data_IF_873690081908
#
_entry.id   IF_873690081908
#
_cell.length_a   1.000
_cell.length_b   1.000
_cell.length_c   1.000
_cell.angle_alpha   90.00
_cell.angle_beta   90.00
_cell.angle_gamma   90.00
#
_symmetry.space_group_name_H-M   'P 1'
#
loop_
_entity.id
_entity.type
_entity.pdbx_description
1 polymer ?
#
# COMPACT_ATOMS: atom_id res chain seq x y z
N UNK A 1 11.24 -26.41 -117.27
CA UNK A 1 10.47 -26.74 -115.88
C UNK A 1 11.33 -26.45 -114.83
N UNK A 2 10.65 -25.44 -114.58
CA UNK A 2 11.10 -24.58 -113.38
C UNK A 2 10.69 -24.63 -111.99
N UNK A 3 11.80 -25.57 -111.07
CA UNK A 3 11.77 -26.55 -109.91
C UNK A 3 11.53 -25.05 -109.29
N UNK A 4 10.49 -25.08 -108.17
CA UNK A 4 10.49 -24.71 -106.99
C UNK A 4 10.94 -25.34 -105.39
N UNK A 5 11.75 -24.40 -105.17
CA UNK A 5 12.60 -25.36 -103.97
C UNK A 5 11.74 -24.18 -102.54
N UNK A 6 10.90 -24.79 -101.82
CA UNK A 6 10.55 -24.52 -100.21
C UNK A 6 11.37 -24.70 -99.32
N UNK A 7 12.22 -24.19 -99.26
CA UNK A 7 12.90 -24.31 -97.67
C UNK A 7 12.54 -23.75 -96.62
N UNK A 8 11.72 -24.70 -95.89
CA UNK A 8 11.06 -24.67 -94.46
C UNK A 8 12.18 -24.93 -93.50
N UNK A 9 12.39 -23.93 -92.88
CA UNK A 9 13.54 -23.75 -91.60
C UNK A 9 13.01 -23.82 -90.32
N UNK A 10 13.17 -25.21 -89.71
CA UNK A 10 12.98 -25.62 -88.31
C UNK A 10 13.75 -24.45 -87.74
N UNK A 11 13.51 -23.98 -87.20
CA UNK A 11 13.78 -23.22 -86.12
C UNK A 11 13.52 -23.76 -84.31
N UNK A 12 14.59 -24.31 -83.69
CA UNK A 12 14.53 -24.92 -82.19
C UNK A 12 14.33 -24.05 -81.42
N UNK A 13 13.24 -23.65 -80.67
CA UNK A 13 12.37 -23.44 -79.69
C UNK A 13 13.02 -23.21 -78.37
N UNK A 14 14.32 -22.97 -77.67
CA UNK A 14 14.50 -22.91 -76.76
C UNK A 14 14.21 -21.85 -75.26
N UNK A 15 13.24 -22.21 -74.92
CA UNK A 15 12.25 -21.02 -73.79
C UNK A 15 12.96 -21.58 -72.46
N UNK A 16 14.15 -20.79 -72.06
CA UNK A 16 14.06 -20.52 -71.14
C UNK A 16 13.36 -19.37 -70.09
N UNK A 17 13.25 -20.05 -69.07
CA UNK A 17 11.74 -19.79 -68.03
C UNK A 17 12.64 -18.49 -66.87
N UNK A 18 12.18 -17.11 -67.13
CA UNK A 18 11.76 -15.94 -66.49
C UNK A 18 12.95 -15.41 -65.71
N UNK A 19 13.38 -14.71 -66.03
CA UNK A 19 14.56 -13.22 -65.01
C UNK A 19 14.04 -12.09 -65.30
N UNK A 20 13.17 -11.45 -64.15
CA UNK A 20 12.31 -10.27 -63.59
C UNK A 20 13.14 -9.31 -63.62
N UNK A 21 13.54 -8.03 -64.76
CA UNK A 21 14.48 -7.14 -64.25
C UNK A 21 13.90 -5.84 -64.42
N UNK A 22 13.42 -5.77 -63.49
CA UNK A 22 11.94 -4.59 -63.01
C UNK A 22 11.32 -5.22 -64.41
N UNK A 23 10.98 -6.19 -64.49
CA UNK A 23 10.03 -6.89 -64.47
C UNK A 23 8.41 -6.80 -65.63
N UNK A 24 7.56 -7.54 -66.49
CA UNK A 24 6.03 -7.00 -66.67
C UNK A 24 5.43 -8.30 -66.12
N UNK A 25 5.85 -9.34 -65.58
CA UNK A 25 5.07 -10.01 -64.21
C UNK A 25 5.87 -11.24 -64.14
N UNK A 26 7.21 -11.68 -63.74
CA UNK A 26 7.77 -12.44 -62.73
C UNK A 26 7.77 -12.18 -61.62
N UNK A 27 7.07 -13.67 -61.22
CA UNK A 27 6.81 -13.47 -59.26
C UNK A 27 8.01 -14.67 -58.37
N UNK A 28 9.58 -14.77 -58.90
CA UNK A 28 10.40 -15.37 -58.37
C UNK A 28 11.05 -16.32 -59.57
N UNK A 29 12.51 -16.74 -59.89
CA UNK A 29 13.68 -17.08 -58.55
C UNK A 29 14.96 -16.17 -59.44
N UNK A 30 15.10 -15.08 -58.86
CA UNK A 30 17.09 -15.10 -59.10
C UNK A 30 17.69 -15.92 -57.97
N UNK A 31 18.62 -16.67 -58.25
CA UNK A 31 19.89 -17.00 -56.97
C UNK A 31 20.96 -16.11 -57.58
N UNK A 32 21.76 -15.83 -56.74
CA UNK A 32 22.70 -15.21 -56.56
C UNK A 32 23.81 -16.10 -55.47
N UNK A 33 24.56 -16.50 -56.29
CA UNK A 33 25.79 -17.27 -55.66
C UNK A 33 26.93 -16.82 -55.20
N UNK A 34 26.78 -15.46 -54.08
CA UNK A 34 27.55 -14.55 -53.79
C UNK A 34 26.56 -13.43 -52.83
N UNK A 35 27.57 -12.44 -52.31
CA UNK A 35 26.70 -11.44 -51.94
C UNK A 35 26.06 -10.37 -52.78
N UNK A 36 25.01 -9.73 -52.48
CA UNK A 36 24.28 -8.58 -53.21
C UNK A 36 24.67 -7.39 -52.41
N UNK A 37 25.62 -6.55 -53.05
CA UNK A 37 25.33 -5.04 -52.27
C UNK A 37 24.61 -4.10 -53.03
N UNK A 38 24.16 -3.42 -52.01
CA UNK A 38 23.23 -2.19 -51.99
C UNK A 38 24.02 -0.87 -52.20
N UNK A 39 23.57 -0.15 -52.84
CA UNK A 39 24.22 1.40 -53.12
C UNK A 39 23.55 2.09 -51.44
N UNK A 40 24.68 2.49 -50.97
CA UNK A 40 24.37 3.22 -49.44
C UNK A 40 23.75 4.81 -49.96
N UNK A 41 22.93 5.84 -49.58
CA UNK A 41 22.75 6.63 -49.80
C UNK A 41 22.68 7.66 -48.52
N UNK A 42 23.67 8.47 -48.50
CA UNK A 42 23.31 9.63 -47.04
C UNK A 42 22.55 10.52 -47.03
N UNK A 43 21.84 11.05 -46.06
CA UNK A 43 20.88 11.87 -45.71
C UNK A 43 21.25 12.04 -44.03
N UNK A 44 21.60 13.86 -44.07
CA UNK A 44 22.12 14.44 -43.37
C UNK A 44 20.42 15.14 -42.32
N UNK A 45 20.43 15.36 -41.28
CA UNK A 45 19.84 15.64 -40.71
C UNK A 45 19.56 16.92 -40.19
N UNK A 46 18.40 17.45 -40.42
CA UNK A 46 18.14 19.19 -40.29
C UNK A 46 17.26 19.01 -39.41
N UNK A 47 17.49 20.07 -37.97
CA UNK A 47 16.17 20.38 -37.23
C UNK A 47 15.32 18.72 -36.87
N UNK A 48 16.41 17.44 -36.26
CA UNK A 48 15.94 16.20 -36.06
C UNK A 48 14.62 15.91 -37.06
N UNK A 49 15.12 15.81 -38.47
CA UNK A 49 13.96 15.38 -39.04
C UNK A 49 15.35 14.73 -40.36
N UNK A 50 15.10 13.96 -41.34
CA UNK A 50 15.74 13.26 -42.33
C UNK A 50 15.13 12.67 -43.25
N UNK A 51 15.10 13.36 -44.47
CA UNK A 51 14.13 12.52 -45.79
C UNK A 51 14.65 11.92 -46.56
N UNK A 52 14.23 10.64 -46.46
CA UNK A 52 15.05 9.97 -47.30
C UNK A 52 14.10 9.72 -48.99
N UNK A 53 14.13 10.75 -49.67
CA UNK A 53 13.40 11.61 -50.75
C UNK A 53 13.71 11.05 -52.11
N UNK A 54 14.53 9.83 -51.95
CA UNK A 54 15.24 8.95 -53.43
C UNK A 54 14.85 7.67 -52.90
N UNK A 55 14.38 6.57 -53.93
CA UNK A 55 14.63 4.95 -54.01
C UNK A 55 15.72 4.50 -54.00
N UNK A 56 16.01 4.11 -52.57
CA UNK A 56 17.27 3.70 -52.05
C UNK A 56 16.91 2.39 -51.16
N UNK A 57 17.94 1.60 -51.36
CA UNK A 57 17.91 0.08 -50.18
C UNK A 57 18.38 0.03 -48.95
N UNK A 58 19.35 1.28 -49.12
CA UNK A 58 20.15 1.11 -47.49
C UNK A 58 20.56 2.93 -47.63
N UNK A 59 19.51 3.50 -46.55
CA UNK A 59 19.92 4.88 -46.42
C UNK A 59 20.89 5.06 -44.82
N UNK A 60 21.48 5.97 -44.82
CA UNK A 60 22.48 6.13 -43.67
C UNK A 60 22.05 7.52 -43.27
N UNK A 61 21.80 7.94 -42.46
CA UNK A 61 21.23 8.86 -41.43
C UNK A 61 22.29 9.48 -40.81
N UNK A 62 22.78 10.99 -40.90
CA UNK A 62 24.05 11.49 -40.10
C UNK A 62 23.59 12.74 -40.31
N UNK A 63 25.08 13.52 -39.41
CA UNK A 63 24.41 14.45 -38.86
C UNK A 63 24.23 14.79 -37.64
N UNK A 64 24.14 15.88 -36.83
CA UNK A 64 23.73 16.00 -35.84
C UNK A 64 22.64 15.97 -34.77
N UNK A 65 22.08 15.42 -34.72
CA UNK A 65 20.41 15.13 -33.67
C UNK A 65 20.80 15.79 -32.27
N UNK A 66 19.65 16.82 -32.17
CA UNK A 66 19.67 17.51 -30.56
C UNK A 66 18.46 16.50 -30.35
N UNK A 67 17.43 15.54 -30.68
CA UNK A 67 16.79 15.41 -30.10
C UNK A 67 16.10 13.87 -31.06
N UNK A 68 14.98 13.06 -30.75
CA UNK A 68 14.48 11.76 -31.65
C UNK A 68 14.63 12.58 -32.82
N UNK A 69 14.72 11.71 -34.33
CA UNK A 69 14.93 12.00 -35.39
C UNK A 69 13.72 11.46 -35.81
N UNK A 70 12.66 12.52 -36.42
CA UNK A 70 11.89 11.89 -37.51
C UNK A 70 12.38 11.36 -38.68
N UNK A 71 12.51 10.76 -38.91
CA UNK A 71 12.46 10.05 -41.13
C UNK A 71 11.62 9.84 -41.17
N UNK A 72 11.08 10.67 -42.51
CA UNK A 72 10.47 10.55 -43.78
C UNK A 72 10.79 9.77 -44.89
N UNK A 73 10.32 8.10 -45.43
CA UNK A 73 11.12 7.98 -46.37
C UNK A 73 9.58 8.35 -48.11
N UNK A 74 10.63 7.92 -49.33
CA UNK A 74 9.56 7.86 -50.51
C UNK A 74 8.67 6.81 -50.03
N UNK A 75 7.68 7.25 -50.70
CA UNK A 75 6.38 6.02 -50.78
C UNK A 75 6.35 4.88 -52.17
N UNK A 76 6.98 4.15 -51.87
CA UNK A 76 6.98 2.73 -52.81
C UNK A 76 5.64 2.54 -53.99
N UNK A 77 5.56 3.05 -54.85
CA UNK A 77 4.37 2.60 -56.01
C UNK A 77 3.88 0.89 -56.18
N UNK A 78 4.57 0.18 -55.85
CA UNK A 78 4.53 -1.18 -55.30
C UNK A 78 5.15 -2.16 -54.38
N UNK A 79 4.73 -2.85 -53.64
CA UNK A 79 5.06 -3.69 -52.40
C UNK A 79 6.35 -4.66 -52.79
N UNK A 80 6.82 -4.96 -51.74
CA UNK A 80 7.93 -5.89 -51.94
C UNK A 80 9.24 -4.81 -51.84
N UNK A 81 8.93 -3.74 -51.79
CA UNK A 81 10.42 -2.92 -51.72
C UNK A 81 11.17 -2.81 -50.19
N UNK A 82 12.54 -3.20 -50.02
CA UNK A 82 13.07 -3.34 -49.12
C UNK A 82 14.18 -2.07 -48.80
N UNK A 83 13.77 -1.22 -47.70
CA UNK A 83 14.43 -0.16 -47.12
C UNK A 83 15.33 -0.69 -45.81
N UNK A 84 16.89 -0.65 -45.64
CA UNK A 84 17.23 -0.72 -44.38
C UNK A 84 17.93 0.74 -43.94
N UNK A 85 17.30 1.13 -42.70
CA UNK A 85 17.99 2.82 -42.63
C UNK A 85 19.19 2.75 -41.17
N UNK A 86 20.20 2.93 -41.77
CA UNK A 86 21.27 2.94 -40.48
C UNK A 86 21.14 4.51 -39.41
N UNK A 87 21.14 4.55 -38.04
CA UNK A 87 20.89 5.96 -37.14
C UNK A 87 22.34 5.86 -37.12
N UNK A 88 22.97 6.57 -38.08
CA UNK A 88 24.56 7.00 -37.80
C UNK A 88 24.74 8.88 -37.49
N UNK A 89 23.77 9.13 -36.45
CA UNK A 89 23.93 10.77 -36.02
C UNK A 89 24.74 10.60 -35.17
N UNK A 90 25.28 12.43 -35.25
CA UNK A 90 25.75 12.65 -33.56
C UNK A 90 25.01 13.12 -32.42
N UNK A 91 24.97 12.61 -31.45
CA UNK A 91 23.85 13.17 -30.37
C UNK A 91 23.63 12.25 -29.95
N UNK A 92 23.20 11.05 -29.99
CA UNK A 92 23.24 9.59 -29.42
C UNK A 92 21.41 9.51 -29.53
N UNK A 93 20.53 10.36 -30.06
CA UNK A 93 18.87 10.01 -30.14
C UNK A 93 18.82 8.72 -30.94
N UNK A 94 17.68 8.44 -30.39
CA UNK A 94 16.63 7.68 -32.05
C UNK A 94 16.24 8.30 -33.39
N UNK A 95 16.11 7.49 -33.80
CA UNK A 95 15.47 7.83 -35.02
C UNK A 95 13.87 7.06 -35.38
N UNK A 96 13.04 7.55 -35.70
CA UNK A 96 11.93 7.09 -35.75
C UNK A 96 11.38 7.03 -37.24
N UNK A 97 11.05 5.41 -37.30
CA UNK A 97 10.39 5.47 -39.00
C UNK A 97 9.29 4.49 -38.68
N UNK A 98 8.40 4.84 -39.78
CA UNK A 98 6.77 3.99 -39.78
C UNK A 98 6.20 3.39 -37.91
N UNK A 99 6.75 4.39 -37.62
CA UNK A 99 6.23 3.76 -35.40
C UNK A 99 7.61 3.11 -34.89
N UNK A 100 8.63 2.72 -35.61
CA UNK A 100 9.62 2.20 -35.45
C UNK A 100 10.84 2.74 -34.64
N UNK A 101 10.99 2.76 -33.38
CA UNK A 101 12.22 3.86 -33.33
C UNK A 101 13.85 2.27 -33.63
N UNK A 102 14.86 3.67 -34.56
CA UNK A 102 16.31 2.85 -34.72
C UNK A 102 17.24 3.61 -33.68
N UNK A 103 17.47 2.99 -32.80
CA UNK A 103 19.02 3.44 -31.89
C UNK A 103 20.05 4.16 -33.07
N UNK A 104 20.43 4.78 -31.72
CA UNK A 104 21.53 5.32 -32.50
C UNK A 104 23.10 4.42 -32.75
N UNK A 105 23.45 4.08 -33.66
CA UNK A 105 24.45 3.24 -34.24
C UNK A 105 23.54 1.68 -34.97
N UNK A 106 22.68 1.83 -35.18
CA UNK A 106 21.26 0.70 -35.02
C UNK A 106 21.14 0.90 -36.66
N UNK A 107 21.39 -0.12 -37.49
CA UNK A 107 20.57 -0.22 -38.55
C UNK A 107 19.25 -1.09 -38.45
N UNK A 108 17.66 -0.75 -39.12
CA UNK A 108 16.88 -2.20 -39.17
C UNK A 108 16.45 -2.15 -40.38
N UNK A 109 16.18 -3.06 -40.98
CA UNK A 109 15.43 -2.88 -42.53
C UNK A 109 13.65 -3.28 -42.34
N UNK A 110 13.36 -2.13 -43.37
CA UNK A 110 12.05 -2.19 -43.49
C UNK A 110 11.70 -2.75 -45.08
N UNK A 111 10.24 -3.31 -44.70
CA UNK A 111 9.87 -3.70 -46.01
C UNK A 111 8.28 -3.29 -46.30
N UNK A 112 7.70 -2.67 -47.26
CA UNK A 112 6.82 -2.27 -48.06
C UNK A 112 5.53 -2.99 -48.38
N UNK A 113 4.65 -3.26 -47.57
CA UNK A 113 3.81 -4.37 -48.32
C UNK A 113 2.26 -3.64 -47.76
N UNK A 114 1.26 -3.80 -48.05
CA UNK A 114 -0.22 -3.59 -48.28
C UNK A 114 -0.24 -2.01 -47.90
N UNK A 115 0.49 -1.43 -48.99
CA UNK A 115 0.35 0.07 -48.85
C UNK A 115 1.22 1.23 -47.82
N UNK A 116 2.02 0.27 -46.85
CA UNK A 116 2.88 0.86 -45.77
C UNK A 116 3.90 0.09 -45.52
N UNK A 117 4.93 1.21 -45.20
CA UNK A 117 6.06 0.21 -44.42
C UNK A 117 6.40 -0.37 -42.93
N UNK A 118 6.80 -1.38 -42.90
CA UNK A 118 6.47 -2.94 -42.04
C UNK A 118 8.38 -2.87 -41.47
N UNK A 119 8.52 -3.03 -40.43
CA UNK A 119 9.71 -3.28 -39.84
C UNK A 119 10.41 -4.64 -39.52
N UNK A 120 10.87 -5.09 -40.22
CA UNK A 120 11.68 -6.25 -39.48
C UNK A 120 11.88 -7.02 -38.27
N UNK A 121 11.91 -5.61 -37.38
CA UNK A 121 12.23 -6.05 -36.09
C UNK A 121 10.82 -6.22 -35.68
N UNK A 122 11.08 -8.16 -35.27
CA UNK A 122 10.42 -8.89 -34.39
C UNK A 122 9.29 -7.69 -33.87
N UNK A 123 7.96 -7.89 -33.26
CA UNK A 123 7.56 -7.16 -32.79
C UNK A 123 8.08 -7.11 -31.25
N UNK A 124 8.60 -6.12 -31.13
CA UNK A 124 8.92 -5.74 -29.34
C UNK A 124 7.90 -5.55 -28.69
N UNK A 125 7.14 -6.57 -28.50
CA UNK A 125 6.15 -6.60 -27.04
C UNK A 125 7.20 -5.66 -26.36
N UNK A 126 7.52 -4.60 -26.41
CA UNK A 126 7.80 -3.57 -25.57
C UNK A 126 8.34 -4.01 -24.15
N UNK A 127 9.41 -4.54 -23.86
CA UNK A 127 9.91 -4.76 -22.45
C UNK A 127 9.40 -3.41 -21.46
N UNK A 128 7.86 -3.73 -21.27
CA UNK A 128 7.04 -2.68 -20.41
C UNK A 128 7.61 -2.51 -19.00
N UNK A 129 9.19 -1.88 -18.88
CA UNK A 129 9.46 -1.48 -17.97
C UNK A 129 8.18 -0.61 -17.20
N UNK A 130 8.02 -0.74 -15.70
CA UNK A 130 7.64 -0.30 -14.85
C UNK A 130 8.23 1.00 -14.87
N UNK A 131 9.20 1.93 -14.84
CA UNK A 131 9.56 2.90 -15.31
C UNK A 131 10.01 3.34 -16.58
N UNK A 132 9.93 4.70 -16.90
CA UNK A 132 11.03 5.23 -17.72
C UNK A 132 11.52 5.93 -18.12
N UNK A 133 12.54 6.03 -17.23
CA UNK A 133 13.92 6.46 -16.94
C UNK A 133 14.28 6.72 -15.58
N UNK A 134 15.21 6.11 -14.44
CA UNK A 134 16.07 6.61 -13.20
C UNK A 134 14.88 6.87 -12.03
N UNK A 135 13.81 5.72 -12.72
CA UNK A 135 12.99 5.62 -11.50
C UNK A 135 11.60 6.42 -11.59
N UNK A 136 11.59 7.67 -12.46
CA UNK A 136 10.70 8.83 -13.09
C UNK A 136 9.09 7.78 -13.85
N UNK A 137 8.43 7.78 -13.43
CA UNK A 137 6.69 7.70 -13.72
C UNK A 137 6.28 8.59 -14.27
N UNK A 138 5.45 8.61 -15.50
CA UNK A 138 4.81 10.22 -16.58
C UNK A 138 3.20 9.90 -16.10
N UNK A 139 2.97 8.28 -15.87
CA UNK A 139 1.83 8.21 -15.48
C UNK A 139 1.56 6.93 -14.37
N UNK A 140 0.38 6.38 -13.87
CA UNK A 140 0.00 5.06 -13.12
C UNK A 140 0.96 4.07 -13.56
N UNK A 141 1.19 3.01 -12.69
CA UNK A 141 1.79 1.78 -13.19
C UNK A 141 0.76 0.65 -12.24
N UNK A 142 0.08 -0.50 -13.09
CA UNK A 142 -0.84 -1.40 -12.68
C UNK A 142 0.21 -2.24 -13.12
N UNK A 143 0.64 -3.43 -12.20
CA UNK A 143 1.11 -4.73 -12.45
C UNK A 143 0.27 -5.49 -12.25
N UNK A 144 0.18 -6.01 -13.05
CA UNK A 144 -1.03 -7.20 -13.47
C UNK A 144 0.00 -8.55 -13.14
N UNK A 145 0.14 -9.62 -11.27
CA UNK A 145 1.05 -10.17 -11.73
C UNK A 145 0.56 -11.65 -12.19
N UNK A 146 -0.90 -12.06 -12.36
CA UNK A 146 -1.46 -13.60 -12.47
C UNK A 146 -1.33 -14.13 -11.69
N UNK A 147 -0.41 -15.31 -12.16
CA UNK A 147 -0.38 -16.59 -10.67
C UNK A 147 0.99 -16.48 -10.40
N UNK A 148 1.67 -15.23 -10.72
CA UNK A 148 3.29 -14.78 -10.14
C UNK A 148 3.38 -14.00 -9.25
N UNK A 149 4.49 -13.42 -8.56
CA UNK A 149 4.82 -13.08 -7.67
C UNK A 149 6.02 -11.73 -8.10
N UNK A 150 5.68 -10.97 -7.31
CA UNK A 150 6.93 -9.62 -7.30
C UNK A 150 7.60 -9.69 -5.83
N UNK A 151 8.76 -10.06 -6.58
CA UNK A 151 9.83 -10.39 -5.16
C UNK A 151 11.09 -9.36 -5.38
N UNK A 152 11.40 -8.51 -4.37
CA UNK A 152 12.58 -7.40 -4.35
C UNK A 152 13.68 -8.52 -3.22
N UNK A 153 14.94 -8.99 -3.90
CA UNK A 153 16.05 -9.83 -3.79
C UNK A 153 17.15 -8.93 -2.74
N UNK A 154 17.22 -7.37 -2.97
CA UNK A 154 18.15 -7.00 -2.30
C UNK A 154 18.36 -7.71 -0.63
N UNK A 155 19.46 -6.56 -0.18
CA UNK A 155 19.87 -6.77 1.34
C UNK A 155 19.27 -5.51 2.05
N UNK A 156 19.27 -4.37 1.47
CA UNK A 156 18.62 -2.97 1.53
C UNK A 156 17.03 -3.01 1.73
N UNK A 157 16.56 -2.35 2.92
CA UNK A 157 15.30 -2.03 3.29
C UNK A 157 14.54 -1.13 2.18
N UNK A 158 13.74 -1.74 1.66
CA UNK A 158 12.56 -1.24 0.89
C UNK A 158 11.89 0.17 1.66
N UNK A 159 12.22 0.98 1.05
CA UNK A 159 11.33 2.39 1.45
C UNK A 159 10.36 3.13 0.83
N UNK A 160 9.15 3.02 0.94
CA UNK A 160 8.69 4.48 0.78
C UNK A 160 8.68 5.51 1.73
N UNK A 161 8.76 6.30 0.65
CA UNK A 161 9.45 7.65 1.23
C UNK A 161 7.87 8.67 1.65
N UNK A 162 6.56 8.09 1.50
CA UNK A 162 5.82 9.12 1.22
C UNK A 162 4.27 8.11 1.90
N UNK A 163 3.50 7.08 0.74
CA UNK A 163 2.89 6.51 1.41
C UNK A 163 2.88 4.38 0.42
N UNK A 164 2.65 3.70 1.75
CA UNK A 164 2.16 2.33 1.22
C UNK A 164 1.02 2.14 0.95
N UNK A 165 -0.04 1.55 0.30
CA UNK A 165 -1.40 1.18 0.57
C UNK A 165 -1.65 0.13 -0.06
N UNK A 166 -2.31 -0.55 0.03
CA UNK A 166 -3.18 -1.60 -0.53
C UNK A 166 -4.37 -1.56 -1.10
N UNK A 167 -4.83 -2.46 -2.22
CA UNK A 167 -6.19 -2.53 -2.52
C UNK A 167 -7.10 -3.33 -1.78
N UNK A 168 -8.04 -2.03 -1.06
CA UNK A 168 -8.83 -2.23 -0.19
C UNK A 168 -8.27 -1.90 1.54
N UNK A 169 -7.18 -1.68 1.76
CA UNK A 169 -6.54 -1.21 2.42
C UNK A 169 -7.01 0.14 3.64
N UNK A 170 -7.62 0.39 4.42
CA UNK A 170 -7.73 1.07 5.66
C UNK A 170 -7.48 0.57 7.24
N UNK A 171 -6.08 0.18 7.58
CA UNK A 171 -5.48 0.01 8.67
C UNK A 171 -5.60 -1.83 9.32
N UNK A 172 -4.21 -2.44 9.32
CA UNK A 172 -3.13 -2.64 9.46
C UNK A 172 -2.04 -3.01 9.24
N UNK A 173 -0.82 -2.62 8.60
CA UNK A 173 -0.58 -1.20 8.72
C UNK A 173 -0.41 0.00 8.32
N UNK A 174 -1.66 0.39 8.97
CA UNK A 174 -2.43 1.12 7.43
C UNK A 174 -3.42 -0.01 6.82
N UNK A 175 -4.11 -0.71 7.07
CA UNK A 175 -4.92 -2.09 6.11
C UNK A 175 -6.29 -2.94 6.51
N UNK A 176 -6.98 -1.73 6.50
CA UNK A 176 -8.18 -2.61 6.76
C UNK A 176 -8.27 -3.27 5.40
N UNK A 177 -8.79 -4.39 5.84
CA UNK A 177 -9.60 -5.31 3.75
C UNK A 177 -10.55 -4.80 4.49
N UNK A 178 -10.71 -2.93 3.35
CA UNK A 178 -12.21 -2.35 3.41
C UNK A 178 -13.00 -3.53 2.82
N UNK A 179 -14.03 -4.06 3.31
CA UNK A 179 -15.69 -4.74 3.18
C UNK A 179 -16.72 -3.83 3.65
N UNK A 180 -17.26 -2.78 3.38
CA UNK A 180 -18.19 -2.26 4.36
C UNK A 180 -19.80 -3.22 4.26
N UNK A 181 -19.96 -4.17 3.30
CA UNK A 181 -20.64 -5.19 3.49
C UNK A 181 -20.61 -6.26 4.56
N UNK A 182 -19.65 -6.46 4.70
CA UNK A 182 -19.28 -7.23 6.06
C UNK A 182 -18.97 -6.57 7.51
N UNK A 183 -18.52 -5.24 7.50
CA UNK A 183 -18.44 -4.68 8.87
C UNK A 183 -16.85 -4.97 9.36
N UNK A 184 -15.95 -5.54 8.50
CA UNK A 184 -14.76 -5.13 8.79
C UNK A 184 -13.83 -4.27 8.61
N UNK A 185 -13.99 -3.01 9.95
CA UNK A 185 -12.87 -2.22 9.85
C UNK A 185 -12.84 -1.52 10.96
N UNK A 186 -11.29 -1.60 11.55
CA UNK A 186 -10.12 -1.51 12.75
C UNK A 186 -9.55 -0.30 12.85
N UNK A 187 -9.36 0.88 12.73
CA UNK A 187 -8.73 2.13 12.24
C UNK A 187 -7.62 2.60 13.48
N UNK A 188 -6.55 3.26 13.54
CA UNK A 188 -5.75 4.18 14.45
C UNK A 188 -5.59 5.34 13.84
N UNK A 189 -6.06 6.54 14.56
CA UNK A 189 -6.44 8.05 13.88
C UNK A 189 -5.73 8.71 15.13
N UNK A 190 -4.93 9.75 15.01
CA UNK A 190 -4.32 10.76 15.54
C UNK A 190 -5.98 11.61 15.20
N UNK A 191 -6.78 11.91 16.31
CA UNK A 191 -7.91 12.73 16.03
C UNK A 191 -7.34 14.47 17.14
N UNK A 192 -7.86 15.60 15.85
CA UNK A 192 -7.86 17.26 16.41
C UNK A 192 -9.04 17.65 17.31
N UNK A 193 -9.04 18.81 17.47
CA UNK A 193 -10.69 19.23 18.04
C UNK A 193 -11.19 19.78 17.23
N UNK A 194 -11.11 19.74 15.92
CA UNK A 194 -12.00 19.90 14.59
C UNK A 194 -13.31 18.38 14.57
N UNK A 195 -13.22 18.14 15.55
CA UNK A 195 -14.41 17.25 15.40
C UNK A 195 -15.04 17.21 17.04
N UNK A 196 -16.15 17.41 16.11
CA UNK A 196 -17.76 17.51 17.54
C UNK A 196 -17.20 16.30 19.00
N UNK A 197 -16.89 17.10 19.77
CA UNK A 197 -17.24 16.52 21.42
C UNK A 197 -15.74 16.26 21.51
N UNK A 198 -15.21 15.93 20.95
CA UNK A 198 -13.61 15.56 21.04
C UNK A 198 -12.36 16.27 21.23
N UNK A 199 -11.41 15.72 22.18
CA UNK A 199 -10.15 16.28 22.28
C UNK A 199 -8.72 15.63 21.56
N UNK A 200 -7.96 16.32 21.45
CA UNK A 200 -6.97 15.76 20.69
C UNK A 200 -6.07 14.69 21.46
N UNK A 201 -6.17 13.14 20.38
CA UNK A 201 -5.95 11.61 21.13
C UNK A 201 -5.56 11.36 20.10
N UNK A 202 -4.88 9.86 20.66
CA UNK A 202 -4.50 8.77 19.25
C UNK A 202 -5.57 7.69 19.62
N UNK A 203 -6.79 7.40 18.59
CA UNK A 203 -7.97 6.71 18.76
C UNK A 203 -7.47 5.20 18.36
N UNK A 204 -7.72 3.87 18.96
CA UNK A 204 -8.33 2.89 18.23
C UNK A 204 -10.15 2.42 18.01
N UNK A 205 -10.16 2.68 16.94
CA UNK A 205 -11.67 2.10 16.24
C UNK A 205 -11.87 1.31 15.56
N UNK A 206 -13.03 1.02 15.30
CA UNK A 206 -14.39 -0.21 14.95
C UNK A 206 -15.06 0.74 13.90
N UNK A 207 -15.41 0.14 12.63
CA UNK A 207 -16.64 0.55 11.61
C UNK A 207 -17.94 0.69 12.57
N UNK A 208 -19.15 1.51 12.03
CA UNK A 208 -20.14 1.60 12.72
C UNK A 208 -21.23 0.80 11.22
N UNK A 209 -20.99 -0.47 11.09
CA UNK A 209 -21.67 -1.12 10.75
C UNK A 209 -22.65 -1.43 11.50
N UNK A 210 -24.05 -1.52 10.37
CA UNK A 210 -25.53 -2.18 10.94
C UNK A 210 -25.69 -3.17 11.48
N UNK A 211 -24.73 -4.26 11.39
CA UNK A 211 -25.19 -5.45 11.55
C UNK A 211 -24.90 -5.98 12.93
N UNK A 212 -23.57 -7.36 13.22
CA UNK A 212 -23.38 -7.56 14.38
C UNK A 212 -22.29 -6.09 14.01
N UNK A 213 -22.22 -5.01 15.44
CA UNK A 213 -21.46 -3.73 15.40
C UNK A 213 -19.92 -4.62 15.75
N UNK A 214 -18.88 -4.21 15.12
CA UNK A 214 -17.25 -4.68 15.65
C UNK A 214 -17.26 -3.72 17.13
N UNK A 215 -16.64 -4.48 18.22
CA UNK A 215 -16.47 -4.00 18.98
C UNK A 215 -14.86 -4.48 19.11
N UNK A 216 -13.68 -3.31 19.74
CA UNK A 216 -12.43 -3.52 20.30
C UNK A 216 -12.53 -5.22 21.61
N UNK A 217 -11.76 -6.10 20.65
CA UNK A 217 -11.53 -7.09 21.96
C UNK A 217 -10.68 -7.13 22.24
N UNK A 218 -9.75 -7.64 23.46
CA UNK A 218 -8.12 -8.23 23.69
C UNK A 218 -8.36 -9.60 24.00
N UNK A 219 -7.83 -10.34 23.34
CA UNK A 219 -7.64 -11.61 23.42
C UNK A 219 -6.89 -12.51 22.94
N UNK A 220 -6.97 -13.49 22.46
CA UNK A 220 -5.93 -14.60 21.44
C UNK A 220 -6.77 -15.53 20.63
N UNK A 221 -6.14 -16.12 19.52
CA UNK A 221 -6.36 -16.76 17.98
C UNK A 221 -6.20 -18.14 19.33
N UNK A 222 -7.21 -19.02 20.00
CA UNK A 222 -6.84 -20.42 20.43
C UNK A 222 -6.57 -21.35 19.55
N UNK A 223 -6.68 -20.87 18.06
CA UNK A 223 -6.19 -21.67 16.71
C UNK A 223 -6.65 -20.71 15.66
N UNK A 224 -6.62 -21.40 14.23
CA UNK A 224 -6.47 -20.25 13.17
C UNK A 224 -7.86 -19.66 12.89
N UNK A 225 -8.81 -19.89 13.45
CA UNK A 225 -10.34 -19.19 13.31
C UNK A 225 -11.22 -19.03 14.68
N UNK A 226 -10.83 -19.27 15.64
CA UNK A 226 -10.88 -19.30 16.92
C UNK A 226 -10.79 -18.33 17.53
N UNK A 227 -11.21 -17.15 18.28
CA UNK A 227 -10.68 -16.04 19.02
C UNK A 227 -11.52 -16.31 20.41
N UNK A 228 -10.48 -16.42 21.48
CA UNK A 228 -10.99 -16.32 23.04
C UNK A 228 -10.76 -14.91 23.35
N UNK A 229 -11.86 -13.75 23.56
CA UNK A 229 -11.58 -12.75 24.51
C UNK A 229 -11.42 -12.92 25.51
N UNK A 230 -10.85 -12.50 25.99
CA UNK A 230 -9.95 -11.66 27.96
C UNK A 230 -10.62 -10.73 28.20
N UNK A 231 -10.71 -9.73 27.32
CA UNK A 231 -11.34 -8.54 27.52
C UNK A 231 -12.16 -7.55 26.08
N UNK A 232 -13.08 -6.58 26.68
CA UNK A 232 -14.03 -6.36 25.27
C UNK A 232 -14.48 -5.07 26.07
N UNK A 233 -14.57 -4.01 24.81
CA UNK A 233 -15.73 -3.19 24.98
C UNK A 233 -17.21 -3.61 24.08
N UNK A 234 -17.94 -3.40 24.59
CA UNK A 234 -18.97 -3.34 23.44
C UNK A 234 -20.07 -1.84 23.44
N UNK A 235 -20.89 -2.06 22.49
CA UNK A 235 -21.01 -0.91 21.46
C UNK A 235 -21.45 0.28 22.60
N UNK A 236 -22.16 0.00 23.26
CA UNK A 236 -22.50 1.19 24.31
C UNK A 236 -21.87 1.27 25.43
N UNK A 237 -20.73 1.31 24.69
CA UNK A 237 -19.39 1.69 25.40
C UNK A 237 -18.51 0.70 27.32
N UNK A 238 -19.21 -0.27 27.58
CA UNK A 238 -18.82 -1.09 28.84
C UNK A 238 -17.57 -1.87 28.25
N UNK A 239 -17.14 -1.88 29.45
CA UNK A 239 -15.80 -2.61 29.76
C UNK A 239 -16.04 -3.81 30.23
N UNK A 240 -15.68 -4.93 29.58
CA UNK A 240 -15.64 -6.36 30.35
C UNK A 240 -14.31 -6.93 30.47
N UNK A 241 -13.92 -7.59 31.50
CA UNK A 241 -12.69 -8.58 31.70
C UNK A 241 -13.80 -10.15 31.74
N UNK A 242 -13.17 -10.99 31.31
CA UNK A 242 -14.06 -12.38 31.19
C UNK A 242 -15.37 -12.59 31.10
N UNK A 243 -16.19 -11.61 30.31
CA UNK A 243 -17.18 -11.66 30.17
C UNK A 243 -17.65 -10.67 29.56
N UNK A 244 -19.51 -10.67 28.77
CA UNK A 244 -20.15 -9.42 28.09
C UNK A 244 -20.68 -8.51 28.98
N UNK A 245 -20.25 -7.34 29.42
CA UNK A 245 -20.23 -6.57 29.91
C UNK A 245 -21.89 -6.53 30.16
N UNK A 246 -22.31 -5.90 31.51
CA UNK A 246 -23.94 -5.42 31.94
C UNK A 246 -24.14 -4.48 32.50
N UNK A 247 -22.54 -3.63 32.69
CA UNK A 247 -22.15 -2.73 33.99
C UNK A 247 -21.13 -2.01 33.34
N UNK A 248 -20.93 -0.67 33.51
CA UNK A 248 -20.23 0.10 32.48
C UNK A 248 -18.58 -0.70 33.27
N UNK A 249 -18.16 -1.09 34.31
CA UNK A 249 -16.91 -1.62 34.23
C UNK A 249 -17.46 -3.44 35.04
N UNK A 250 -17.12 -4.38 34.03
CA UNK A 250 -17.86 -5.89 34.72
C UNK A 250 -16.74 -6.71 34.62
N UNK A 251 -16.28 -7.36 35.98
CA UNK A 251 -15.18 -7.93 36.12
C UNK A 251 -16.24 -9.55 36.69
N UNK A 252 -15.60 -10.65 36.20
CA UNK A 252 -16.09 -12.06 36.11
C UNK A 252 -14.63 -12.51 36.64
N UNK A 253 -14.88 -12.70 38.40
CA UNK A 253 -13.79 -13.10 39.15
C UNK A 253 -13.55 -12.16 40.18
N UNK A 254 -12.22 -12.00 41.02
CA UNK A 254 -11.92 -11.38 42.20
C UNK A 254 -11.15 -10.66 41.63
N UNK A 255 -11.38 -9.28 42.23
CA UNK A 255 -10.81 -7.98 41.73
C UNK A 255 -9.72 -7.81 43.11
N UNK A 256 -8.36 -7.54 43.18
CA UNK A 256 -7.44 -7.14 43.95
C UNK A 256 -7.35 -5.75 44.05
N UNK A 257 -7.36 -5.86 45.27
CA UNK A 257 -7.75 -4.65 46.25
C UNK A 257 -6.05 -4.00 47.03
N UNK A 258 -5.83 -2.51 47.02
CA UNK A 258 -4.66 -2.56 47.95
C UNK A 258 -5.39 -2.78 49.23
N UNK A 259 -4.23 -3.54 50.23
CA UNK A 259 -4.50 -3.74 51.68
C UNK A 259 -2.57 -2.78 52.37
N UNK A 260 -3.00 -2.79 53.29
CA UNK A 260 -1.81 -1.68 54.22
C UNK A 260 -2.43 -1.62 55.45
N UNK A 261 -1.11 -2.61 56.26
CA UNK A 261 -1.39 -2.61 57.71
C UNK A 261 0.45 -1.41 58.42
N UNK A 262 -0.66 -0.41 58.98
CA UNK A 262 0.10 0.77 59.34
C UNK A 262 1.07 0.90 60.48
N UNK A 263 1.94 1.21 59.82
CA UNK A 263 3.16 1.38 61.28
C UNK A 263 3.61 2.76 61.44
N UNK A 264 2.98 3.40 61.27
CA UNK A 264 2.79 5.30 61.94
C UNK A 264 1.38 6.08 61.44
N UNK A 265 1.15 6.88 61.62
CA UNK A 265 0.01 8.02 61.62
C UNK A 265 -0.20 7.72 60.01
N UNK A 266 -1.08 7.77 59.02
CA UNK A 266 -1.34 7.50 57.77
C UNK A 266 -2.29 8.84 57.43
N UNK A 267 -2.08 9.05 56.78
CA UNK A 267 -2.88 10.08 55.16
C UNK A 267 -3.40 9.24 54.32
N UNK A 268 -4.81 9.21 54.05
CA UNK A 268 -4.98 8.01 52.76
C UNK A 268 -4.79 8.84 51.74
N UNK A 269 -4.43 8.70 50.51
CA UNK A 269 -4.52 8.91 48.92
C UNK A 269 -5.09 8.42 48.55
N UNK A 270 -4.94 8.55 47.03
CA UNK A 270 -5.04 7.23 45.83
C UNK A 270 -4.86 6.07 45.70
N UNK A 271 -3.25 5.48 46.38
CA UNK A 271 -2.86 4.23 45.97
C UNK A 271 -3.31 3.33 47.36
N UNK A 272 -4.13 3.68 48.25
CA UNK A 272 -5.24 3.32 49.54
C UNK A 272 -6.39 2.56 48.73
N UNK A 273 -6.77 1.53 49.20
CA UNK A 273 -7.72 1.12 49.09
C UNK A 273 -8.59 0.16 50.56
N UNK A 274 -7.58 -0.83 51.27
CA UNK A 274 -7.97 -1.16 52.42
C UNK A 274 -6.78 -0.40 53.08
N UNK A 275 -7.27 -0.35 54.82
CA UNK A 275 -6.29 0.02 55.75
C UNK A 275 -6.59 -0.56 57.23
N UNK A 276 -5.49 -1.27 57.79
CA UNK A 276 -5.72 -1.75 59.03
C UNK A 276 -4.60 -1.32 60.21
N UNK A 277 -5.30 -0.36 61.00
CA UNK A 277 -4.55 -0.28 62.00
C UNK A 277 -4.58 -1.21 63.08
N UNK A 278 -3.12 -1.53 63.21
CA UNK A 278 -2.64 -3.08 64.49
C UNK A 278 -2.89 -2.86 65.38
N UNK A 279 -3.00 -4.34 66.13
CA UNK A 279 -3.17 -4.43 67.96
C UNK A 279 -2.53 -4.04 68.29
N UNK A 280 -2.67 -3.20 69.42
CA UNK A 280 -2.13 -2.18 70.22
C UNK A 280 -1.38 -0.99 70.15
N UNK A 281 -1.32 -0.77 68.41
CA UNK A 281 -1.30 0.56 68.47
C UNK A 281 -1.81 2.05 68.64
N UNK A 282 -0.96 2.70 68.72
CA UNK A 282 -1.54 4.25 69.12
C UNK A 282 -2.23 5.19 67.47
N UNK A 283 -1.65 4.49 66.44
CA UNK A 283 -1.89 5.27 65.31
C UNK A 283 -3.07 5.73 64.79
N UNK A 284 -3.15 6.63 63.94
CA UNK A 284 -4.32 7.18 63.71
C UNK A 284 -4.70 7.45 62.24
N UNK A 285 -5.34 7.36 61.42
CA UNK A 285 -5.78 7.38 60.14
C UNK A 285 -6.56 8.40 59.63
N UNK A 286 -5.68 9.23 58.83
CA UNK A 286 -6.56 10.35 58.27
C UNK A 286 -7.20 10.34 57.00
N UNK A 287 -8.43 10.70 56.88
CA UNK A 287 -9.41 10.67 56.03
C UNK A 287 -8.68 12.27 54.95
N UNK A 288 -8.43 11.39 54.03
CA UNK A 288 -8.26 13.32 52.95
C UNK A 288 -9.49 14.01 52.71
N UNK A 289 -9.63 15.42 52.65
CA UNK A 289 -10.60 16.25 52.66
C UNK A 289 -11.32 15.98 51.26
N UNK A 290 -12.82 15.49 51.51
CA UNK A 290 -13.72 14.76 50.44
C UNK A 290 -13.72 15.41 49.03
N UNK A 291 -13.47 16.91 49.37
CA UNK A 291 -13.70 17.85 47.68
C UNK A 291 -12.44 17.19 47.32
N UNK A 292 -13.46 17.13 45.51
CA UNK A 292 -12.97 16.50 44.66
C UNK A 292 -12.69 15.13 44.73
N UNK A 293 -12.86 14.15 45.49
CA UNK A 293 -12.67 12.81 45.16
C UNK A 293 -14.23 11.94 45.02
N UNK A 294 -15.43 12.58 44.27
CA UNK A 294 -16.52 11.63 44.06
C UNK A 294 -16.43 10.27 43.52
N UNK A 295 -17.24 9.47 44.89
CA UNK A 295 -17.07 8.10 44.66
C UNK A 295 -15.98 7.19 44.49
N UNK A 296 -14.66 8.13 45.63
CA UNK A 296 -13.34 7.67 46.02
C UNK A 296 -13.99 6.85 47.16
N UNK A 297 -14.00 5.39 47.63
CA UNK A 297 -13.63 4.24 48.75
C UNK A 297 -12.91 4.00 49.21
N UNK A 298 -12.82 3.79 50.61
CA UNK A 298 -11.94 3.32 51.68
C UNK A 298 -12.41 2.33 52.97
N UNK A 299 -11.83 0.96 52.98
CA UNK A 299 -12.05 0.88 53.85
C UNK A 299 -11.07 0.85 55.11
N UNK A 300 -11.37 0.97 56.21
CA UNK A 300 -10.64 1.39 57.90
C UNK A 300 -10.65 0.36 58.70
N UNK A 301 -10.17 -0.79 59.07
CA UNK A 301 -10.02 -1.25 59.95
C UNK A 301 -9.74 -1.43 61.35
N UNK A 302 -10.24 -1.01 62.23
CA UNK A 302 -9.25 -1.16 63.30
C UNK A 302 -9.66 -2.09 64.37
N UNK A 303 -8.23 -2.52 64.51
CA UNK A 303 -7.96 -4.10 65.00
C UNK A 303 -7.79 -3.60 66.14
N UNK A 304 -7.50 -2.40 66.70
CA UNK A 304 -6.97 -1.82 68.12
C UNK A 304 -7.96 -2.25 69.14
N UNK A 305 -7.69 -2.53 70.30
CA UNK A 305 -8.60 -2.81 71.19
C UNK A 305 -9.36 -1.43 71.95
N UNK A 306 -8.86 -0.08 71.55
CA UNK A 306 -9.61 1.40 71.55
C UNK A 306 -10.13 1.98 70.45
N UNK A 307 -11.04 2.63 70.72
CA UNK A 307 -11.46 3.30 69.74
C UNK A 307 -10.78 4.38 69.09
N UNK A 308 -10.85 4.50 67.58
CA UNK A 308 -9.81 5.46 66.97
C UNK A 308 -10.54 6.51 66.33
N UNK A 309 -10.11 8.22 67.03
CA UNK A 309 -10.13 9.21 66.36
C UNK A 309 -9.75 9.48 64.93
N UNK A 310 -10.57 9.31 63.94
CA UNK A 310 -9.85 10.28 62.82
C UNK A 310 -9.83 11.42 62.40
N UNK A 311 -8.79 12.48 62.08
CA UNK A 311 -8.58 13.79 61.92
C UNK A 311 -10.01 14.23 61.06
N UNK A 312 -10.72 14.09 60.26
CA UNK A 312 -12.06 14.74 59.31
C UNK A 312 -12.92 13.41 59.88
N UNK A 313 -14.36 14.09 60.08
CA UNK A 313 -15.51 13.54 60.00
C UNK A 313 -15.92 12.54 59.06
N UNK A 314 -16.97 11.97 59.32
CA UNK A 314 -17.25 11.19 58.22
C UNK A 314 -19.27 10.83 58.92
N UNK A 315 -19.88 11.23 57.92
CA UNK A 315 -21.60 11.21 57.57
C UNK A 315 -22.00 9.32 58.47
N UNK A 316 -22.05 9.17 59.73
CA UNK A 316 -22.49 7.39 59.45
C UNK A 316 -23.68 6.85 59.30
N UNK A 317 -24.05 5.72 59.41
CA UNK A 317 -25.22 5.32 58.86
C UNK A 317 -27.00 6.10 59.81
N UNK A 318 -26.39 6.75 60.16
CA UNK A 318 -27.74 7.41 61.15
C UNK A 318 -27.47 8.53 60.96
N UNK A 319 -27.01 9.14 59.63
CA UNK A 319 -26.97 10.61 59.48
C UNK A 319 -26.22 11.72 60.22
N UNK A 320 -25.09 10.77 61.46
CA UNK A 320 -24.23 12.19 62.32
C UNK A 320 -22.78 12.18 61.63
N UNK A 321 -22.65 13.55 62.15
CA UNK A 321 -21.12 13.36 61.67
C UNK A 321 -20.52 13.42 62.74
N UNK A 322 -19.54 12.31 62.51
CA UNK A 322 -18.65 11.56 63.32
C UNK A 322 -16.84 11.10 63.16
N UNK A 323 -16.36 10.99 64.11
CA UNK A 323 -14.76 10.96 63.75
C UNK A 323 -13.70 9.63 64.43
N UNK A 324 -14.93 9.03 64.80
CA UNK A 324 -14.63 7.76 65.52
C UNK A 324 -14.54 6.30 65.07
N UNK A 325 -13.87 5.30 64.90
CA UNK A 325 -14.18 4.32 64.50
C UNK A 325 -13.87 3.33 65.85
N UNK A 326 -15.05 2.47 65.91
CA UNK A 326 -14.95 1.22 67.28
C UNK A 326 -13.74 0.78 67.64
N UNK A 327 -13.82 0.28 68.55
CA UNK A 327 -12.40 -0.81 69.13
C UNK A 327 -12.92 -1.88 68.19
N UNK A 328 -12.36 -3.14 67.54
CA UNK A 328 -12.44 -3.80 66.67
C UNK A 328 -13.37 -4.24 65.77
N UNK A 329 -13.16 -2.81 65.38
CA UNK A 329 -14.33 -2.88 64.01
C UNK A 329 -13.39 -2.10 62.94
N UNK A 330 -14.50 -2.34 61.43
CA UNK A 330 -14.09 -1.35 60.38
C UNK A 330 -15.31 -0.56 59.91
N UNK A 331 -15.01 0.27 59.14
CA UNK A 331 -15.95 0.58 58.54
C UNK A 331 -15.45 1.24 56.81
N UNK A 332 -16.30 1.01 55.64
CA UNK A 332 -16.25 2.04 54.67
C UNK A 332 -16.97 2.94 54.19
N UNK A 333 -16.00 3.80 53.94
CA UNK A 333 -16.65 5.22 54.00
C UNK A 333 -16.41 5.88 52.31
N UNK A 334 -17.35 6.01 51.54
CA UNK A 334 -17.41 6.48 50.03
C UNK A 334 -17.56 8.27 50.12
N UNK A 335 -17.09 8.93 49.31
CA UNK A 335 -16.70 10.29 49.43
C UNK A 335 -17.95 10.50 48.22
N UNK A 336 -18.81 11.94 48.38
CA UNK A 336 -19.84 12.43 47.20
C UNK A 336 -19.12 13.32 46.67
N UNK A 337 -17.95 13.62 46.81
CA UNK A 337 -17.03 15.09 46.60
C UNK A 337 -17.42 16.08 47.38
N UNK A 338 -17.95 16.14 48.51
CA UNK A 338 -18.42 16.72 49.60
C UNK A 338 -18.00 16.49 51.02
N UNK A 339 -18.50 15.02 51.34
CA UNK A 339 -18.03 14.63 52.80
C UNK A 339 -18.21 13.24 52.27
N UNK A 340 -17.33 12.68 53.33
CA UNK A 340 -17.41 10.91 53.83
C UNK A 340 -18.66 10.57 53.78
N UNK A 341 -19.57 9.67 53.61
CA UNK A 341 -20.49 8.65 54.20
C UNK A 341 -20.19 7.24 54.22
N UNK A 342 -20.32 6.73 55.64
CA UNK A 342 -20.44 5.38 55.86
C UNK A 342 -21.05 4.25 54.95
N UNK A 343 -20.71 3.92 54.13
CA UNK A 343 -21.43 3.02 53.25
C UNK A 343 -21.93 1.42 53.84
N UNK A 344 -21.07 1.05 54.57
CA UNK A 344 -20.96 -0.39 56.00
C UNK A 344 -20.75 -0.01 56.82
#
# INVERSE_FOLDING_TARGET
MKNKFLLLFFIPYVSFTQVGIGTTDPRTMLDVNGAVTYREASFTVASNAANINTETSIANITGTATGTVAVTAYVPTINGHILTISNNTSGGFGATFSGTTILNGQAVTFVYTNGAWKTTLGSSVTATNIYNSNGTLTNNRTIDQGANNLIFTGSARAVFQNRLGFAKDTQWGMAAVYFSASGDSYGLEKVSAAQTGTTDALRLLTSNFTGSPPHLAFGKYTNSTAFTTFARFINSGEFGIAIIPTSTFHVKGSVANSITVISTDLLLNESHKTVIIPLGSSFTVTLPVASGMTGRIYTIINNSAASKSLTENYINLAGSSINTINAASGIEVQSDGTNWYQIR
#
